data_IF_796818823887
#
_entry.id   IF_796818823887
#
_cell.length_a   1.000
_cell.length_b   1.000
_cell.length_c   1.000
_cell.angle_alpha   90.00
_cell.angle_beta   90.00
_cell.angle_gamma   90.00
#
_symmetry.space_group_name_H-M   'P 1'
#
loop_
_entity.id
_entity.type
_entity.pdbx_description
1 polymer ?
#
# COMPACT_ATOMS: atom_id res chain seq x y z
N UNK A 1 -24.87 38.08 -0.08
CA UNK A 1 -24.25 36.89 0.18
C UNK A 1 -24.97 35.87 1.02
N UNK A 2 -25.71 34.99 0.79
CA UNK A 2 -26.33 33.68 1.23
C UNK A 2 -25.54 32.82 1.51
N UNK A 3 -25.26 32.55 2.72
CA UNK A 3 -24.37 31.50 3.36
C UNK A 3 -25.16 30.16 2.32
N UNK A 4 -24.32 29.19 1.58
CA UNK A 4 -25.04 28.07 1.34
C UNK A 4 -25.53 27.17 2.71
N UNK A 5 -26.55 26.92 3.12
CA UNK A 5 -27.30 26.53 4.76
C UNK A 5 -26.15 24.83 4.22
N UNK A 6 -25.54 24.64 4.63
CA UNK A 6 -24.98 23.05 5.45
C UNK A 6 -25.70 22.86 6.43
N UNK A 7 -26.54 21.92 6.31
CA UNK A 7 -27.07 21.31 7.58
C UNK A 7 -26.05 19.82 7.64
N UNK A 8 -25.60 20.59 9.09
CA UNK A 8 -24.61 19.90 10.03
C UNK A 8 -24.93 19.44 11.14
N UNK A 9 -24.70 18.32 11.58
CA UNK A 9 -24.62 17.83 13.07
C UNK A 9 -23.72 18.23 14.00
N UNK A 10 -24.09 19.00 14.66
CA UNK A 10 -22.95 19.38 15.76
C UNK A 10 -23.55 18.67 17.52
N UNK A 11 -22.42 18.09 18.46
CA UNK A 11 -22.13 17.90 19.38
C UNK A 11 -22.11 18.57 20.14
N UNK A 12 -22.53 18.79 21.77
CA UNK A 12 -22.30 19.84 22.80
C UNK A 12 -22.02 19.19 23.69
N UNK A 13 -21.27 19.43 24.76
CA UNK A 13 -21.28 18.71 25.83
C UNK A 13 -20.81 19.54 26.80
N UNK A 14 -21.33 20.02 28.46
CA UNK A 14 -20.71 21.26 29.43
C UNK A 14 -19.18 20.53 29.54
N UNK A 15 -18.87 21.07 29.93
CA UNK A 15 -17.19 21.32 30.11
C UNK A 15 -17.14 21.26 31.86
N UNK A 16 -16.38 21.20 32.34
CA UNK A 16 -16.16 21.19 34.18
C UNK A 16 -16.56 22.46 34.58
N UNK A 17 -17.11 23.95 33.66
CA UNK A 17 -17.06 24.74 34.34
C UNK A 17 -18.92 24.93 34.30
N UNK A 18 -19.36 23.50 33.69
CA UNK A 18 -20.72 23.77 33.48
C UNK A 18 -21.23 24.76 32.24
N UNK A 19 -20.15 24.75 30.92
CA UNK A 19 -20.39 25.77 30.11
C UNK A 19 -20.68 24.69 28.70
N UNK A 20 -21.39 24.50 27.37
CA UNK A 20 -21.25 24.23 26.78
C UNK A 20 -20.64 24.41 25.60
N UNK A 21 -20.02 23.13 25.06
CA UNK A 21 -18.63 23.37 24.25
C UNK A 21 -19.10 22.62 23.48
N UNK A 22 -18.53 23.63 21.95
CA UNK A 22 -18.57 22.21 20.73
C UNK A 22 -17.64 21.34 20.86
N UNK A 23 -18.25 19.88 20.77
CA UNK A 23 -17.26 18.60 20.88
C UNK A 23 -16.90 18.24 19.82
N UNK A 24 -17.85 17.77 18.78
CA UNK A 24 -17.77 17.31 17.04
C UNK A 24 -19.48 17.82 16.52
N UNK A 25 -18.52 18.01 15.46
CA UNK A 25 -19.51 18.37 13.72
C UNK A 25 -19.51 17.97 12.68
N UNK A 26 -20.01 17.26 12.39
CA UNK A 26 -20.07 16.70 11.05
C UNK A 26 -19.05 17.15 9.75
N UNK A 27 -18.29 16.97 8.86
CA UNK A 27 -17.50 17.41 7.89
C UNK A 27 -18.07 17.59 6.83
N UNK A 28 -18.91 16.83 6.21
CA UNK A 28 -20.31 16.49 5.72
C UNK A 28 -21.85 16.94 6.05
N UNK A 29 -22.07 17.12 4.90
CA UNK A 29 -23.84 17.72 5.10
C UNK A 29 -24.53 16.67 5.38
N UNK A 30 -25.34 16.29 6.59
CA UNK A 30 -25.71 15.21 6.72
C UNK A 30 -27.15 14.74 5.46
N UNK A 31 -27.43 13.94 5.54
CA UNK A 31 -28.66 13.63 4.37
C UNK A 31 -30.07 14.47 4.73
N UNK A 32 -30.48 15.09 4.13
CA UNK A 32 -31.38 15.56 4.44
C UNK A 32 -32.62 14.73 4.04
N UNK A 33 -33.58 14.10 4.96
CA UNK A 33 -34.65 13.85 4.43
C UNK A 33 -35.60 14.67 3.86
N UNK A 34 -36.95 13.55 4.21
CA UNK A 34 -38.35 14.82 3.36
C UNK A 34 -38.45 15.88 4.50
N UNK A 35 -37.80 15.06 5.98
CA UNK A 35 -38.39 15.83 7.16
C UNK A 35 -36.95 16.08 8.06
N UNK A 36 -37.10 16.73 9.03
CA UNK A 36 -36.50 17.10 9.79
C UNK A 36 -35.88 15.92 10.23
N UNK A 37 -34.99 15.47 11.09
CA UNK A 37 -34.22 14.47 11.51
C UNK A 37 -34.94 14.32 12.99
N UNK A 38 -35.63 12.93 13.44
CA UNK A 38 -35.40 12.92 15.08
C UNK A 38 -34.36 12.54 15.51
N UNK A 39 -33.87 13.21 17.16
CA UNK A 39 -32.80 12.89 17.58
C UNK A 39 -33.01 12.25 19.18
N UNK A 40 -33.07 11.12 19.16
CA UNK A 40 -33.14 10.69 20.43
C UNK A 40 -31.72 10.19 21.48
N UNK A 41 -31.94 10.33 22.69
CA UNK A 41 -30.63 9.69 23.61
C UNK A 41 -31.43 9.04 24.63
N UNK A 42 -30.77 7.32 24.92
CA UNK A 42 -31.49 6.64 25.79
C UNK A 42 -30.78 6.71 27.14
N UNK A 43 -29.49 7.05 26.55
CA UNK A 43 -28.62 7.44 28.39
C UNK A 43 -27.22 8.64 27.70
N UNK A 44 -27.10 8.56 28.63
CA UNK A 44 -25.24 9.72 28.79
C UNK A 44 -24.64 9.12 27.47
N UNK A 45 -24.19 9.57 26.73
CA UNK A 45 -23.24 8.87 25.71
C UNK A 45 -23.58 8.10 24.47
N UNK A 46 -25.05 7.87 24.55
CA UNK A 46 -25.50 7.54 23.02
C UNK A 46 -26.83 8.48 22.42
N UNK A 47 -26.44 8.54 21.70
CA UNK A 47 -27.74 9.43 20.65
C UNK A 47 -27.90 8.44 19.38
N UNK A 48 -28.83 8.38 19.03
CA UNK A 48 -29.72 7.83 17.94
C UNK A 48 -30.06 9.43 17.04
N UNK A 49 -29.81 9.39 15.57
CA UNK A 49 -30.33 10.05 14.88
C UNK A 49 -31.13 9.17 13.07
N UNK A 50 -32.42 9.77 12.99
CA UNK A 50 -33.34 8.58 12.54
C UNK A 50 -33.94 10.07 11.50
N UNK A 51 -34.01 9.52 10.29
CA UNK A 51 -34.13 10.22 8.96
C UNK A 51 -35.17 9.36 8.87
N UNK A 52 -36.43 10.02 8.54
CA UNK A 52 -37.64 8.86 8.39
C UNK A 52 -38.84 9.64 7.01
N UNK A 53 -38.77 8.80 5.91
CA UNK A 53 -39.18 9.50 5.03
C UNK A 53 -40.76 9.92 4.86
N UNK A 54 -41.49 10.24 4.29
CA UNK A 54 -42.89 11.37 4.34
C UNK A 54 -43.88 10.25 4.28
N UNK A 55 -43.83 9.16 3.94
CA UNK A 55 -45.09 8.00 4.04
C UNK A 55 -44.34 6.65 4.92
N UNK A 56 -43.56 7.28 5.96
CA UNK A 56 -42.98 6.33 7.08
C UNK A 56 -43.08 4.87 7.08
N UNK A 57 -42.84 4.90 5.68
CA UNK A 57 -42.05 3.63 5.60
C UNK A 57 -40.58 3.30 5.04
N UNK A 58 -40.07 4.13 5.38
CA UNK A 58 -39.03 4.06 5.14
C UNK A 58 -38.21 4.74 6.09
N UNK A 59 -37.17 4.39 7.03
CA UNK A 59 -36.31 5.09 7.94
C UNK A 59 -34.66 4.70 7.48
N UNK A 60 -33.76 5.47 7.82
CA UNK A 60 -32.46 5.25 7.80
C UNK A 60 -32.02 5.85 9.20
N UNK A 61 -30.98 5.13 9.96
CA UNK A 61 -30.76 5.55 11.59
C UNK A 61 -29.46 5.56 11.75
N UNK A 62 -29.05 6.49 12.47
CA UNK A 62 -27.63 6.14 12.81
C UNK A 62 -26.93 6.10 14.58
N UNK A 63 -26.43 5.13 15.16
CA UNK A 63 -26.38 4.89 16.40
C UNK A 63 -24.96 5.66 16.66
N UNK A 64 -24.92 6.82 17.48
CA UNK A 64 -23.39 7.79 17.94
C UNK A 64 -23.18 7.34 18.99
N UNK A 65 -21.78 6.93 19.79
CA UNK A 65 -21.92 6.22 20.95
C UNK A 65 -20.27 7.38 21.45
N UNK A 66 -20.14 7.44 22.11
CA UNK A 66 -19.51 8.00 23.06
C UNK A 66 -18.44 6.87 23.53
N UNK A 67 -16.88 7.06 22.97
CA UNK A 67 -15.67 6.34 23.29
C UNK A 67 -14.58 7.26 23.81
N UNK A 68 -13.83 6.80 24.49
CA UNK A 68 -12.19 7.03 25.59
C UNK A 68 -11.80 8.42 24.38
N UNK A 69 -11.77 8.29 23.18
CA UNK A 69 -11.16 9.13 22.61
C UNK A 69 -12.03 10.37 21.68
N UNK A 70 -13.39 9.99 21.68
CA UNK A 70 -14.33 10.96 20.43
C UNK A 70 -15.87 10.05 20.93
N UNK A 71 -16.48 10.62 19.79
CA UNK A 71 -18.06 9.83 19.70
C UNK A 71 -17.45 9.57 17.94
N UNK A 72 -18.24 8.37 17.76
CA UNK A 72 -18.15 7.52 16.90
C UNK A 72 -19.85 7.08 16.48
N UNK A 73 -19.55 7.11 15.05
CA UNK A 73 -21.02 5.91 14.15
C UNK A 73 -20.85 4.59 14.75
N UNK A 74 -21.26 3.88 15.34
CA UNK A 74 -21.10 2.56 15.89
C UNK A 74 -22.64 1.58 14.83
N UNK A 75 -23.43 2.12 14.77
CA UNK A 75 -24.60 1.60 14.21
C UNK A 75 -25.54 2.31 12.88
N UNK A 76 -25.79 1.65 12.01
CA UNK A 76 -26.62 2.08 10.92
C UNK A 76 -27.36 0.93 10.75
N UNK A 77 -28.74 1.27 10.40
CA UNK A 77 -29.84 0.49 10.02
C UNK A 77 -30.65 1.64 9.07
N UNK A 78 -31.18 0.75 8.35
CA UNK A 78 -32.85 0.89 7.89
C UNK A 78 -33.48 -0.20 7.46
N UNK A 79 -34.86 0.80 7.21
CA UNK A 79 -36.05 -0.45 7.11
C UNK A 79 -36.55 0.01 5.56
N UNK A 80 -36.74 -0.62 4.48
CA UNK A 80 -37.49 -0.33 3.30
C UNK A 80 -38.17 -1.49 3.01
N UNK A 81 -39.39 -1.47 2.19
CA UNK A 81 -39.78 -2.81 1.76
C UNK A 81 -40.36 -4.11 2.10
N UNK A 82 -40.58 -3.86 3.41
CA UNK A 82 -40.73 -5.18 4.29
C UNK A 82 -38.60 -5.76 4.47
N UNK A 83 -38.07 -5.27 4.81
CA UNK A 83 -36.08 -5.34 4.52
C UNK A 83 -36.04 -4.50 5.63
N UNK A 84 -35.65 -4.96 6.88
CA UNK A 84 -34.84 -4.23 8.12
C UNK A 84 -33.01 -4.71 7.37
N UNK A 85 -32.53 -3.92 7.65
CA UNK A 85 -30.59 -3.89 7.37
C UNK A 85 -30.14 -3.28 8.57
N UNK A 86 -29.14 -3.51 9.13
CA UNK A 86 -28.05 -3.05 10.31
C UNK A 86 -27.05 -3.76 9.89
N UNK A 87 -26.12 -2.55 9.88
CA UNK A 87 -24.41 -2.41 10.37
C UNK A 87 -24.26 -2.32 11.22
N UNK A 88 -23.37 -3.29 12.33
CA UNK A 88 -22.72 -3.06 13.37
C UNK A 88 -21.36 -2.93 12.57
N UNK A 89 -20.61 -1.33 13.41
CA UNK A 89 -19.21 -0.89 12.38
C UNK A 89 -18.50 -1.25 13.96
N UNK A 90 -17.25 -2.02 13.53
CA UNK A 90 -16.31 -2.57 14.17
C UNK A 90 -14.54 -1.82 13.56
N UNK A 91 -13.74 -1.51 14.43
CA UNK A 91 -12.41 -1.34 13.53
C UNK A 91 -11.97 -1.86 12.58
N UNK A 92 -12.22 -3.87 12.67
CA UNK A 92 -11.59 -4.10 11.32
C UNK A 92 -12.59 -5.35 11.02
N UNK A 93 -13.44 -5.01 11.35
CA UNK A 93 -14.98 -5.92 10.49
C UNK A 93 -16.12 -4.73 10.55
N UNK A 94 -17.20 -5.24 9.58
CA UNK A 94 -18.35 -4.73 9.25
C UNK A 94 -19.28 -6.19 9.77
N UNK A 95 -20.37 -6.06 10.62
CA UNK A 95 -21.33 -7.02 10.85
C UNK A 95 -22.85 -6.76 10.22
N UNK A 96 -23.23 -7.36 9.26
CA UNK A 96 -24.40 -6.81 8.54
C UNK A 96 -25.62 -8.01 9.14
N UNK A 97 -26.78 -7.35 9.47
CA UNK A 97 -28.24 -8.21 9.58
C UNK A 97 -28.92 -7.69 8.65
N UNK A 98 -29.42 -8.91 8.13
CA UNK A 98 -30.34 -8.65 7.25
C UNK A 98 -31.78 -9.33 7.89
N UNK A 99 -32.85 -8.69 7.82
CA UNK A 99 -34.08 -9.37 7.98
C UNK A 99 -35.18 -9.15 7.06
N UNK A 100 -35.98 -10.18 6.36
CA UNK A 100 -37.18 -10.06 5.39
C UNK A 100 -38.52 -10.39 6.16
N UNK A 101 -39.07 -9.56 6.20
CA UNK A 101 -40.66 -10.08 6.96
C UNK A 101 -41.49 -10.39 5.67
N UNK A 102 -41.81 -11.29 5.91
CA UNK A 102 -43.13 -11.84 5.05
C UNK A 102 -44.61 -12.30 6.00
N UNK A 103 -45.74 -12.52 5.09
CA UNK A 103 -47.10 -12.48 6.19
C UNK A 103 -46.64 -14.08 6.93
N UNK A 104 -46.69 -13.94 8.21
CA UNK A 104 -46.53 -14.64 9.01
C UNK A 104 -44.96 -15.05 9.27
N UNK A 105 -44.35 -14.04 9.49
CA UNK A 105 -42.77 -14.10 10.06
C UNK A 105 -41.87 -13.32 9.49
N UNK A 106 -40.60 -13.93 10.23
CA UNK A 106 -39.44 -12.99 9.81
C UNK A 106 -38.13 -13.73 9.20
N UNK A 107 -37.50 -13.63 7.90
CA UNK A 107 -35.79 -14.52 8.32
C UNK A 107 -34.88 -13.30 8.33
N UNK A 108 -34.22 -14.04 9.10
CA UNK A 108 -33.12 -13.11 9.36
C UNK A 108 -31.73 -14.07 8.88
N UNK A 109 -30.59 -13.29 8.23
CA UNK A 109 -29.30 -13.27 7.95
C UNK A 109 -28.14 -12.39 8.56
N UNK A 110 -27.44 -13.29 9.12
CA UNK A 110 -26.18 -12.39 9.44
C UNK A 110 -25.03 -12.50 8.81
N UNK A 111 -23.87 -12.05 8.27
CA UNK A 111 -23.12 -12.00 7.70
C UNK A 111 -22.12 -11.10 7.93
N UNK A 112 -20.81 -11.64 8.36
CA UNK A 112 -19.67 -11.38 8.78
C UNK A 112 -18.66 -10.75 7.82
N UNK A 113 -17.90 -9.38 7.22
CA UNK A 113 -16.94 -9.24 6.49
C UNK A 113 -15.96 -8.49 7.54
N UNK A 114 -14.40 -8.90 7.34
CA UNK A 114 -13.34 -8.25 8.04
C UNK A 114 -12.64 -7.71 6.71
N UNK A 115 -11.65 -7.05 7.52
CA UNK A 115 -11.43 -5.70 7.25
C UNK A 115 -11.06 -4.42 7.71
N UNK A 116 -10.34 -2.77 7.37
CA UNK A 116 -10.72 -2.01 8.16
C UNK A 116 -11.55 -1.07 7.99
N UNK A 117 -12.41 -0.71 8.63
CA UNK A 117 -13.49 0.19 8.54
C UNK A 117 -13.70 1.25 8.08
N UNK A 118 -14.05 2.18 7.17
CA UNK A 118 -14.04 3.54 6.93
C UNK A 118 -14.03 4.47 8.12
N UNK A 119 -13.90 5.51 8.15
CA UNK A 119 -13.72 6.50 9.40
C UNK A 119 -15.03 6.56 9.97
N UNK A 120 -15.26 6.06 11.24
CA UNK A 120 -16.47 6.19 11.68
C UNK A 120 -16.77 7.12 12.65
N UNK A 121 -15.33 7.74 13.34
CA UNK A 121 -15.39 9.04 14.22
C UNK A 121 -16.25 10.02 13.61
N UNK A 122 -17.07 10.56 14.62
CA UNK A 122 -18.23 11.31 13.95
C UNK A 122 -17.96 13.22 12.94
N UNK A 123 -16.64 13.42 13.68
CA UNK A 123 -16.15 14.25 12.59
C UNK A 123 -16.09 13.78 11.66
N UNK A 124 -15.31 12.99 10.74
CA UNK A 124 -14.66 12.16 10.33
C UNK A 124 -16.15 11.42 9.10
N UNK A 125 -16.80 11.14 9.90
CA UNK A 125 -17.94 10.14 9.12
C UNK A 125 -18.81 10.58 7.77
N UNK A 126 -18.25 9.65 6.89
CA UNK A 126 -19.22 9.89 5.35
C UNK A 126 -20.26 8.81 5.85
N UNK A 127 -21.22 8.91 5.06
CA UNK A 127 -22.37 7.50 5.03
C UNK A 127 -22.19 6.77 3.60
N UNK A 128 -21.76 7.84 2.69
CA UNK A 128 -21.00 7.53 0.92
C UNK A 128 -19.64 6.34 1.18
N UNK A 129 -18.87 6.83 1.78
CA UNK A 129 -17.59 5.80 2.13
C UNK A 129 -17.98 4.37 2.82
N UNK A 130 -18.96 4.02 3.72
CA UNK A 130 -19.53 2.87 4.12
C UNK A 130 -19.48 1.77 2.78
N UNK A 131 -19.84 0.93 3.07
CA UNK A 131 -20.19 -0.40 2.03
C UNK A 131 -21.30 -0.80 2.86
N UNK A 132 -22.33 -0.39 2.22
CA UNK A 132 -23.38 -0.77 2.85
C UNK A 132 -24.14 -2.20 2.52
N UNK A 133 -23.81 -2.83 1.90
CA UNK A 133 -23.68 -4.32 1.42
C UNK A 133 -22.66 -5.23 2.28
N UNK A 134 -22.65 -6.28 2.19
CA UNK A 134 -21.39 -7.11 2.23
C UNK A 134 -20.71 -7.32 1.03
N UNK A 135 -21.09 -7.49 -0.16
CA UNK A 135 -20.97 -7.87 -1.48
C UNK A 135 -19.98 -6.13 -1.69
N UNK A 136 -20.19 -4.89 -1.49
CA UNK A 136 -19.12 -3.98 -1.40
C UNK A 136 -17.94 -4.38 -0.47
N UNK A 137 -18.55 -4.01 0.76
CA UNK A 137 -17.34 -4.72 2.13
C UNK A 137 -16.29 -5.83 1.58
N UNK A 138 -16.90 -6.75 0.58
CA UNK A 138 -15.72 -7.92 0.50
C UNK A 138 -14.97 -7.07 -0.69
N UNK A 139 -15.69 -6.67 -1.62
CA UNK A 139 -14.33 -5.82 -2.69
C UNK A 139 -13.84 -4.25 -2.02
N UNK A 140 -14.16 -3.65 -1.18
CA UNK A 140 -13.37 -2.62 -0.37
C UNK A 140 -12.48 -3.07 0.66
N UNK A 141 -13.47 -3.85 1.29
CA UNK A 141 -12.30 -3.56 2.75
C UNK A 141 -11.12 -4.86 2.92
N UNK A 142 -9.72 -4.55 3.06
CA UNK A 142 -8.44 -5.43 3.61
C UNK A 142 -7.92 -4.78 4.80
N UNK A 143 -7.25 -6.11 4.83
CA UNK A 143 -6.54 -5.94 6.14
C UNK A 143 -4.94 -5.33 6.25
N UNK A 144 -4.53 -4.81 6.64
CA UNK A 144 -3.21 -4.07 6.62
C UNK A 144 -2.16 -5.83 6.34
N UNK A 145 -1.19 -6.39 5.49
CA UNK A 145 -0.45 -7.47 5.45
C UNK A 145 0.56 -7.27 6.27
N UNK A 146 1.29 -8.76 6.78
CA UNK A 146 2.30 -8.41 7.53
C UNK A 146 3.67 -8.45 6.95
N UNK A 147 4.38 -7.86 7.01
CA UNK A 147 6.03 -7.41 6.29
C UNK A 147 6.54 -8.98 6.73
N UNK A 148 7.16 -9.74 5.66
CA UNK A 148 8.43 -10.57 5.77
C UNK A 148 9.43 -9.85 6.22
N UNK A 149 9.82 -9.71 7.69
CA UNK A 149 11.28 -9.51 8.52
C UNK A 149 12.41 -10.01 7.63
N UNK A 150 13.30 -9.06 7.14
CA UNK A 150 14.82 -9.51 6.80
C UNK A 150 15.86 -8.86 7.93
N UNK A 151 16.94 -9.31 8.13
CA UNK A 151 17.71 -9.52 8.80
C UNK A 151 18.94 -9.28 8.10
N UNK A 152 20.29 -8.18 8.82
CA UNK A 152 20.92 -7.58 8.41
C UNK A 152 21.11 -6.46 7.89
N UNK A 153 21.84 -5.35 7.35
CA UNK A 153 22.62 -3.95 7.46
C UNK A 153 21.16 -3.92 5.93
N UNK A 154 20.91 -4.51 5.31
CA UNK A 154 20.01 -3.80 4.22
C UNK A 154 18.26 -4.02 4.76
N UNK A 155 18.27 -4.16 5.92
CA UNK A 155 16.69 -4.81 6.53
C UNK A 155 15.38 -3.66 6.19
N UNK A 156 14.55 -3.73 5.27
CA UNK A 156 13.85 -2.50 5.55
C UNK A 156 12.85 -2.77 6.81
N UNK A 157 12.91 -1.60 7.06
CA UNK A 157 12.10 -1.13 8.66
C UNK A 157 10.81 -2.07 9.14
N UNK A 158 10.18 -2.58 10.12
CA UNK A 158 8.84 -2.57 10.26
C UNK A 158 8.00 -1.37 9.62
N UNK A 159 6.71 -1.74 9.06
CA UNK A 159 6.49 -0.53 9.59
C UNK A 159 5.25 -0.60 10.60
N UNK A 160 4.91 0.79 10.70
CA UNK A 160 3.70 1.00 11.95
C UNK A 160 2.40 1.34 11.34
N UNK A 161 0.99 0.85 11.84
CA UNK A 161 0.16 1.57 11.36
C UNK A 161 -0.38 3.06 11.79
N UNK A 162 -0.48 3.87 11.14
CA UNK A 162 -0.75 5.08 11.70
C UNK A 162 -2.03 5.86 10.98
N UNK A 163 -3.22 6.23 11.82
CA UNK A 163 -4.44 6.86 11.71
C UNK A 163 -4.05 8.23 11.03
N UNK A 164 -4.52 8.36 9.68
CA UNK A 164 -4.31 9.87 8.98
C UNK A 164 -5.46 10.51 9.03
N UNK A 165 -5.61 11.97 9.54
CA UNK A 165 -6.55 12.52 9.43
C UNK A 165 -7.13 12.12 7.86
N UNK A 166 -8.60 11.54 7.80
CA UNK A 166 -9.29 11.18 7.18
C UNK A 166 -9.85 12.31 6.06
N UNK A 167 -10.53 11.48 4.83
CA UNK A 167 -10.81 12.05 4.08
C UNK A 167 -10.01 13.17 2.77
N UNK A 168 -8.93 12.81 3.18
CA UNK A 168 -7.51 13.56 1.68
C UNK A 168 -7.08 12.22 1.23
N UNK A 169 -6.57 12.58 0.22
CA UNK A 169 -5.78 11.93 -0.84
C UNK A 169 -4.81 12.80 -1.14
N UNK A 170 -3.91 11.80 -1.40
CA UNK A 170 -2.33 12.33 -1.77
C UNK A 170 -1.48 11.88 -3.16
N UNK A 171 -0.81 12.58 -3.63
CA UNK A 171 -0.39 11.94 -4.64
C UNK A 171 0.84 10.96 -4.15
N UNK A 172 1.05 9.65 -5.00
CA UNK A 172 2.02 8.57 -4.24
C UNK A 172 3.16 8.69 -5.21
N UNK A 173 4.31 9.01 -5.20
CA UNK A 173 5.80 8.72 -5.99
C UNK A 173 6.52 7.19 -5.42
N UNK A 174 7.13 7.02 -6.87
CA UNK A 174 8.32 5.44 -6.72
C UNK A 174 9.38 5.94 -5.23
N UNK A 175 9.70 6.97 -5.33
CA UNK A 175 10.48 7.65 -4.63
C UNK A 175 10.04 8.90 -3.71
N UNK A 176 11.19 9.72 -2.81
CA UNK A 176 11.06 10.33 -1.69
C UNK A 176 11.09 11.86 -2.78
N UNK A 177 10.38 12.60 -3.76
CA UNK A 177 10.02 13.79 -4.31
C UNK A 177 9.69 13.61 -5.43
N UNK A 178 8.99 14.83 -6.15
CA UNK A 178 7.96 14.78 -6.96
C UNK A 178 8.70 14.61 -8.66
N UNK A 179 10.05 14.40 -8.19
CA UNK A 179 10.57 14.15 -9.74
C UNK A 179 10.65 12.52 -10.12
N UNK A 180 10.19 12.16 -9.07
CA UNK A 180 10.56 10.24 -8.80
C UNK A 180 9.04 9.85 -9.76
N UNK A 181 8.90 8.41 -10.59
CA UNK A 181 7.92 7.96 -11.42
C UNK A 181 6.84 8.10 -10.56
N UNK A 182 5.66 8.26 -11.19
CA UNK A 182 4.05 8.11 -10.60
C UNK A 182 3.23 6.95 -11.33
N UNK A 183 2.75 5.85 -10.58
CA UNK A 183 2.59 4.54 -11.15
C UNK A 183 0.97 5.62 -11.24
N UNK A 184 0.19 4.17 -11.79
CA UNK A 184 -1.30 4.53 -12.81
C UNK A 184 -1.59 5.60 -13.82
N UNK A 185 -0.53 5.82 -14.42
CA UNK A 185 -0.03 6.94 -15.97
C UNK A 185 -0.47 8.28 -14.67
N UNK A 186 0.29 8.28 -14.02
CA UNK A 186 0.98 9.73 -13.04
C UNK A 186 -0.51 9.61 -12.39
N UNK A 187 -1.15 8.80 -12.12
CA UNK A 187 -2.52 9.11 -11.15
C UNK A 187 -1.90 8.38 -9.59
N UNK A 188 -1.34 7.80 -9.68
CA UNK A 188 -1.27 7.24 -8.15
C UNK A 188 -1.36 8.12 -7.02
N UNK A 189 -2.40 7.54 -6.27
CA UNK A 189 -2.66 8.41 -5.00
C UNK A 189 -3.65 7.29 -3.98
N UNK A 190 -3.06 7.71 -2.76
CA UNK A 190 -3.23 6.95 -1.37
C UNK A 190 -4.59 7.86 -1.11
N UNK A 191 -5.93 6.64 -0.51
CA UNK A 191 -6.78 7.89 0.42
C UNK A 191 -6.96 7.57 1.95
N UNK A 192 -6.57 8.26 2.93
CA UNK A 192 -6.99 8.29 4.34
C UNK A 192 -7.85 7.41 4.80
N UNK A 193 -9.16 7.44 4.29
CA UNK A 193 -10.16 6.52 4.18
C UNK A 193 -9.50 4.96 4.68
N UNK A 194 -8.25 4.25 4.38
CA UNK A 194 -8.18 2.93 4.59
C UNK A 194 -6.80 2.97 5.51
N UNK A 195 -6.34 1.73 6.03
CA UNK A 195 -4.95 1.57 6.62
C UNK A 195 -4.27 1.93 5.53
N UNK A 196 -2.85 2.75 6.53
CA UNK A 196 -2.15 2.86 6.01
C UNK A 196 -0.96 2.88 6.77
N UNK A 197 0.33 1.69 6.47
CA UNK A 197 1.01 1.11 7.33
C UNK A 197 2.42 1.94 6.54
N UNK A 198 3.25 2.94 7.75
CA UNK A 198 4.30 3.59 7.83
C UNK A 198 5.55 2.95 7.86
N UNK A 199 6.33 2.95 7.15
CA UNK A 199 8.13 2.19 7.52
C UNK A 199 9.12 3.62 7.44
N UNK A 200 8.94 4.52 7.33
CA UNK A 200 9.95 5.53 7.79
C UNK A 200 9.76 6.97 7.03
N UNK A 201 10.72 7.77 7.72
CA UNK A 201 10.70 9.18 6.57
C UNK A 201 12.59 9.52 6.26
N UNK A 202 12.25 10.18 4.86
CA UNK A 202 13.34 10.34 4.06
C UNK A 202 12.96 11.90 3.83
N UNK A 203 14.08 12.55 3.95
CA UNK A 203 14.06 13.76 3.00
C UNK A 203 12.64 14.90 2.72
N UNK A 204 11.55 14.45 4.20
CA UNK A 204 10.94 15.09 3.95
C UNK A 204 9.43 14.39 3.54
N UNK A 205 9.71 13.02 2.72
CA UNK A 205 8.58 12.20 2.55
C UNK A 205 8.10 11.17 3.56
N UNK A 206 7.21 9.99 3.23
CA UNK A 206 7.52 8.73 4.17
C UNK A 206 6.87 7.88 3.00
N UNK A 207 7.65 6.92 3.04
CA UNK A 207 7.38 5.63 2.60
C UNK A 207 6.35 5.14 3.49
N UNK A 208 5.25 4.36 2.91
CA UNK A 208 3.96 3.82 3.04
C UNK A 208 3.52 2.79 2.09
N UNK A 209 2.60 1.69 3.05
CA UNK A 209 1.62 0.84 2.35
C UNK A 209 0.26 1.19 2.39
N UNK A 210 -0.52 0.44 1.65
CA UNK A 210 -1.73 0.55 1.46
C UNK A 210 -2.44 0.25 0.20
N UNK A 211 -3.65 0.17 0.33
CA UNK A 211 -4.45 -0.73 -0.48
C UNK A 211 -4.98 -0.17 -1.57
N UNK A 212 -5.12 -0.87 -2.39
CA UNK A 212 -5.56 0.01 -4.00
C UNK A 212 -6.94 -1.16 -4.27
N UNK A 213 -7.07 -2.71 -3.91
CA UNK A 213 -7.98 -3.38 -4.47
C UNK A 213 -7.26 -4.65 -2.93
N UNK A 214 -8.42 -5.56 -3.13
CA UNK A 214 -8.23 -6.95 -1.83
C UNK A 214 -6.78 -7.48 -2.68
N UNK A 215 -6.37 -7.30 -4.11
CA UNK A 215 -5.53 -8.12 -4.80
C UNK A 215 -4.43 -7.51 -5.30
N UNK A 216 -4.18 -5.59 -5.32
CA UNK A 216 -3.42 -5.08 -5.67
C UNK A 216 -3.08 -3.98 -4.51
N UNK A 217 -1.94 -3.80 -4.38
CA UNK A 217 -1.33 -3.02 -3.28
C UNK A 217 -0.34 -1.99 -3.73
N UNK A 218 -0.03 -1.28 -2.73
CA UNK A 218 1.65 -0.13 -3.00
C UNK A 218 1.84 0.29 -1.88
N UNK A 219 3.61 0.02 -2.14
CA UNK A 219 4.34 0.66 -1.65
C UNK A 219 4.59 2.29 -2.43
N UNK A 220 5.07 3.37 -1.65
CA UNK A 220 5.35 4.41 -2.36
C UNK A 220 5.32 5.81 -1.25
N UNK A 221 5.61 6.78 -1.66
CA UNK A 221 6.40 7.79 -1.50
C UNK A 221 5.20 8.56 -1.16
N UNK A 222 4.76 9.72 0.10
CA UNK A 222 3.88 10.92 0.05
C UNK A 222 4.63 11.78 0.86
N UNK A 223 3.94 13.24 1.00
CA UNK A 223 5.13 14.60 1.38
C UNK A 223 4.94 14.31 2.81
N UNK A 224 5.43 14.17 3.66
CA UNK A 224 5.42 14.03 5.31
C UNK A 224 4.57 15.18 5.93
N UNK A 225 4.31 16.32 5.35
CA UNK A 225 3.30 16.98 5.77
C UNK A 225 1.90 16.53 6.10
N UNK A 226 1.58 15.29 4.77
CA UNK A 226 0.28 14.28 5.44
C UNK A 226 0.36 13.76 7.12
N UNK A 227 1.17 13.40 7.44
CA UNK A 227 1.24 13.00 8.72
C UNK A 227 0.35 13.69 9.61
N UNK A 228 -0.19 13.48 10.80
CA UNK A 228 -0.76 14.05 11.72
C UNK A 228 0.28 14.37 13.33
N UNK A 229 0.01 15.58 13.69
CA UNK A 229 0.81 16.37 14.15
C UNK A 229 1.42 16.00 15.25
N UNK A 230 0.86 14.79 15.81
CA UNK A 230 1.53 13.65 16.59
C UNK A 230 2.28 12.35 16.64
N UNK A 231 2.37 12.34 15.14
CA UNK A 231 2.81 11.17 14.58
C UNK A 231 4.57 11.03 14.68
N UNK A 232 4.58 9.87 15.68
CA UNK A 232 5.77 9.14 15.58
C UNK A 232 6.09 8.50 14.70
N UNK A 233 7.02 8.81 13.58
CA UNK A 233 8.06 7.82 12.77
C UNK A 233 9.43 7.82 12.73
N UNK A 234 10.07 6.40 12.97
CA UNK A 234 11.36 6.80 12.48
C UNK A 234 11.89 7.47 11.14
N UNK A 235 13.32 7.93 11.30
CA UNK A 235 14.07 8.38 9.88
C UNK A 235 14.23 6.92 9.56
N UNK A 236 14.15 6.92 8.36
CA UNK A 236 14.77 5.63 7.14
C UNK A 236 15.87 6.04 6.93
N UNK A 237 17.16 5.49 7.04
CA UNK A 237 18.46 5.25 6.53
C UNK A 237 18.53 4.16 6.17
N UNK A 238 18.93 4.04 4.76
CA UNK A 238 19.17 3.14 3.57
C UNK A 238 20.51 2.92 3.54
N UNK A 239 21.01 1.56 3.98
CA UNK A 239 22.16 0.93 3.48
C UNK A 239 22.35 0.80 2.04
N UNK A 240 23.42 2.11 1.08
CA UNK A 240 23.20 1.53 -0.09
C UNK A 240 24.32 0.81 -0.49
N UNK A 241 24.04 0.02 -1.71
CA UNK A 241 25.41 -0.96 -2.63
C UNK A 241 24.71 -1.18 -4.52
N UNK A 242 26.16 -0.66 -5.29
CA UNK A 242 25.43 -0.90 -6.44
C UNK A 242 25.51 -2.34 -6.70
N UNK A 243 24.55 -2.64 -7.36
CA UNK A 243 24.22 -4.41 -7.78
C UNK A 243 23.61 -4.25 -9.03
N UNK A 244 24.05 -5.61 -10.10
CA UNK A 244 23.32 -5.38 -11.55
C UNK A 244 22.22 -6.24 -11.48
N UNK A 245 21.55 -6.43 -12.51
CA UNK A 245 20.09 -7.57 -12.82
C UNK A 245 21.20 -8.36 -13.76
N UNK A 246 20.85 -9.78 -13.19
CA UNK A 246 20.93 -10.41 -13.95
C UNK A 246 20.20 -10.80 -15.33
N UNK A 247 19.23 -10.54 -15.35
CA UNK A 247 18.80 -10.81 -16.75
C UNK A 247 16.94 -9.49 -16.43
N UNK A 248 16.73 -9.43 -17.50
CA UNK A 248 15.95 -8.86 -17.81
C UNK A 248 14.43 -8.79 -16.53
N UNK A 249 13.92 -7.89 -15.40
CA UNK A 249 13.70 -7.76 -13.67
C UNK A 249 12.92 -7.02 -14.40
N UNK A 250 11.62 -7.24 -13.64
CA UNK A 250 10.09 -6.59 -13.49
C UNK A 250 10.40 -5.53 -11.75
N UNK A 251 10.35 -4.11 -12.42
CA UNK A 251 10.45 -3.66 -11.02
C UNK A 251 8.84 -3.42 -10.80
N UNK A 252 8.45 -3.95 -9.32
CA UNK A 252 6.94 -3.55 -8.75
C UNK A 252 7.10 -2.95 -7.61
N UNK A 253 5.86 -2.25 -7.47
CA UNK A 253 5.54 -1.14 -6.11
C UNK A 253 4.87 -2.28 -5.44
N UNK A 254 4.27 -3.12 -5.84
CA UNK A 254 3.49 -4.22 -4.85
C UNK A 254 3.86 -5.75 -4.98
N UNK A 255 5.14 -5.61 -4.00
CA UNK A 255 6.19 -6.81 -3.69
C UNK A 255 4.95 -8.35 -3.08
N UNK A 256 4.18 -7.73 -2.38
CA UNK A 256 3.31 -8.69 -1.59
C UNK A 256 2.12 -9.57 -2.42
N UNK A 257 1.54 -9.13 -3.27
CA UNK A 257 0.21 -9.44 -4.07
C UNK A 257 0.31 -9.63 -5.22
N UNK A 258 0.12 -8.06 -6.22
CA UNK A 258 -0.07 -8.62 -7.99
C UNK A 258 1.00 -8.88 -8.23
N UNK A 259 2.48 -8.54 -7.78
CA UNK A 259 3.62 -8.42 -8.16
C UNK A 259 3.79 -7.87 -9.98
N UNK A 260 2.59 -6.73 -9.84
CA UNK A 260 3.08 -6.16 -11.01
C UNK A 260 3.77 -5.32 -11.38
N UNK A 261 4.45 -5.52 -12.87
CA UNK A 261 5.43 -4.85 -13.09
C UNK A 261 5.29 -3.51 -12.87
N UNK A 262 5.78 -2.23 -12.82
CA UNK A 262 5.53 -0.75 -13.47
C UNK A 262 6.84 -0.39 -13.84
N UNK A 263 7.76 -1.07 -14.54
CA UNK A 263 8.70 -1.14 -15.36
C UNK A 263 9.76 -2.60 -15.59
N UNK A 264 10.54 -2.50 -16.59
CA UNK A 264 11.21 -3.85 -16.77
C UNK A 264 12.20 -3.71 -17.03
N UNK A 265 13.42 -3.36 -15.77
CA UNK A 265 15.20 -3.30 -15.31
C UNK A 265 15.73 -3.87 -16.73
N UNK A 266 16.44 -3.98 -17.75
CA UNK A 266 17.08 -4.76 -18.60
C UNK A 266 18.12 -5.55 -17.68
N UNK A 267 18.63 -6.76 -18.45
CA UNK A 267 19.64 -7.23 -18.30
C UNK A 267 21.07 -6.57 -18.41
N UNK A 268 21.63 -6.36 -17.15
CA UNK A 268 23.23 -6.05 -16.60
C UNK A 268 22.96 -4.28 -16.59
N UNK A 269 22.15 -4.35 -15.89
CA UNK A 269 22.01 -2.98 -15.46
C UNK A 269 21.83 -2.42 -14.18
N UNK A 270 23.29 -1.50 -13.73
CA UNK A 270 23.31 -1.43 -12.61
C UNK A 270 22.28 -0.95 -11.92
N UNK A 271 21.82 -0.85 -10.68
CA UNK A 271 20.74 -0.28 -9.76
C UNK A 271 21.44 -0.48 -8.38
N UNK A 272 21.17 0.33 -7.82
CA UNK A 272 21.05 0.91 -6.19
C UNK A 272 19.97 0.05 -5.44
N UNK A 273 20.62 -0.62 -4.50
CA UNK A 273 20.11 -1.79 -3.63
C UNK A 273 19.87 -0.46 -2.51
N UNK A 274 18.82 -0.65 -2.00
CA UNK A 274 18.49 0.11 -0.49
C UNK A 274 17.86 -0.53 0.50
N UNK A 275 17.02 -1.56 -0.30
CA UNK A 275 16.27 -2.53 1.10
C UNK A 275 16.33 -3.96 0.29
N UNK A 276 15.98 -4.64 2.03
CA UNK A 276 15.52 -6.11 1.77
C UNK A 276 14.19 -6.30 2.38
N UNK A 277 12.97 -7.18 1.72
CA UNK A 277 11.81 -7.59 2.39
C UNK A 277 12.16 -9.05 1.83
N UNK A 278 11.87 -9.64 2.61
CA UNK A 278 12.00 -11.33 2.29
C UNK A 278 12.41 -12.03 1.01
N UNK A 279 12.11 -12.17 0.32
CA UNK A 279 12.84 -12.13 -1.47
C UNK A 279 12.81 -11.16 -2.03
N UNK A 280 12.31 -10.11 -1.83
CA UNK A 280 12.39 -8.92 -2.45
C UNK A 280 13.56 -7.62 -1.93
N UNK A 281 14.35 -7.28 -2.97
CA UNK A 281 15.22 -6.42 -2.74
C UNK A 281 15.01 -4.93 -3.23
N UNK A 282 14.25 -3.80 -2.35
CA UNK A 282 13.81 -2.72 -2.98
C UNK A 282 15.09 -1.93 -3.49
N UNK A 283 14.75 -1.23 -4.25
CA UNK A 283 16.18 -0.27 -5.16
C UNK A 283 15.55 0.73 -6.06
N UNK A 284 16.69 1.74 -6.26
CA UNK A 284 16.75 2.74 -6.75
C UNK A 284 17.09 2.57 -8.41
N UNK A 285 16.67 2.65 -9.24
CA UNK A 285 16.80 2.65 -11.28
C UNK A 285 16.61 3.88 -11.71
N UNK A 286 17.46 4.63 -12.56
CA UNK A 286 17.39 5.49 -13.15
C UNK A 286 18.33 5.72 -14.28
N UNK A 287 16.85 4.88 -15.43
CA UNK A 287 16.73 4.60 -16.69
C UNK A 287 17.16 6.23 -17.43
N UNK A 288 17.86 5.54 -18.52
CA UNK A 288 18.66 6.99 -19.32
C UNK A 288 17.60 7.72 -19.76
N UNK A 289 17.15 9.13 -19.66
CA UNK A 289 16.28 10.09 -20.10
C UNK A 289 14.70 9.64 -19.65
N UNK A 290 14.29 9.33 -17.99
CA UNK A 290 13.14 8.68 -17.69
C UNK A 290 13.13 9.44 -16.47
N UNK A 291 12.28 9.58 -15.16
CA UNK A 291 11.86 9.74 -13.89
C UNK A 291 13.01 8.53 -13.60
N UNK A 292 14.02 8.81 -12.22
CA UNK A 292 14.15 7.92 -11.27
C UNK A 292 12.99 7.33 -10.77
N UNK A 293 13.06 5.95 -10.57
CA UNK A 293 11.87 4.91 -10.30
C UNK A 293 12.77 4.13 -8.93
N UNK A 294 11.88 3.88 -7.71
CA UNK A 294 12.11 3.26 -7.22
C UNK A 294 11.43 1.99 -6.45
N UNK A 295 11.50 1.00 -6.46
CA UNK A 295 10.55 -0.48 -6.35
C UNK A 295 11.63 -1.37 -5.94
N UNK A 296 10.73 -2.53 -6.15
CA UNK A 296 11.27 -4.12 -5.70
C UNK A 296 11.58 -4.55 -6.89
N UNK A 297 12.34 -5.54 -6.94
CA UNK A 297 13.22 -6.94 -7.49
C UNK A 297 13.24 -7.97 -6.72
N UNK A 298 13.04 -9.12 -7.77
CA UNK A 298 13.37 -10.42 -7.09
C UNK A 298 15.05 -10.74 -6.79
N UNK A 299 15.44 -10.68 -5.20
CA UNK A 299 16.41 -10.76 -5.03
C UNK A 299 17.38 -12.12 -5.79
N UNK A 300 17.06 -12.82 -6.00
CA UNK A 300 17.70 -13.68 -7.13
C UNK A 300 18.23 -13.55 -8.54
N UNK A 301 17.30 -12.18 -8.65
CA UNK A 301 17.55 -11.63 -9.92
C UNK A 301 18.98 -10.39 -9.82
N UNK A 302 19.23 -10.40 -8.89
CA UNK A 302 20.80 -9.10 -8.17
C UNK A 302 21.79 -9.90 -8.05
N UNK A 303 23.15 -9.51 -8.57
CA UNK A 303 24.45 -9.99 -8.45
C UNK A 303 25.40 -8.52 -8.11
N UNK A 304 26.36 -8.57 -7.31
CA UNK A 304 27.63 -7.41 -7.28
C UNK A 304 28.29 -7.72 -8.23
N UNK A 305 28.10 -8.94 -9.57
CA UNK A 305 29.22 -8.85 -10.81
C UNK A 305 28.42 -8.02 -11.58
N UNK A 306 28.98 -7.33 -12.23
CA UNK A 306 28.88 -6.80 -13.68
C UNK A 306 29.14 -7.85 -14.87
N UNK A 307 28.62 -7.35 -15.87
CA UNK A 307 29.38 -8.70 -17.48
C UNK A 307 30.93 -8.37 -17.44
N UNK A 308 31.61 -7.10 -16.93
CA UNK A 308 32.54 -6.59 -16.99
C UNK A 308 33.62 -7.25 -16.02
N UNK A 309 33.02 -7.56 -14.83
CA UNK A 309 33.56 -8.43 -13.72
C UNK A 309 33.98 -9.72 -14.29
N UNK A 310 32.41 -10.71 -14.77
CA UNK A 310 32.48 -11.45 -15.26
C UNK A 310 33.33 -11.76 -16.53
N UNK A 311 33.79 -11.42 -17.17
CA UNK A 311 34.58 -11.61 -18.50
C UNK A 311 35.99 -11.33 -17.78
N UNK A 312 36.25 -10.26 -16.66
CA UNK A 312 37.11 -10.20 -16.48
C UNK A 312 38.20 -11.11 -15.08
N UNK A 313 36.73 -11.99 -14.86
CA UNK A 313 37.06 -13.30 -14.16
C UNK A 313 37.49 -14.75 -14.82
N UNK A 314 36.36 -14.35 -16.16
CA UNK A 314 36.75 -15.30 -17.28
C UNK A 314 38.46 -15.44 -18.12
N UNK A 315 38.96 -14.01 -18.32
CA UNK A 315 40.32 -13.95 -18.86
C UNK A 315 41.14 -13.84 -17.99
N UNK A 316 40.80 -13.63 -16.16
CA UNK A 316 42.33 -14.31 -15.39
C UNK A 316 41.84 -15.92 -15.28
N UNK A 317 40.66 -16.49 -15.46
CA UNK A 317 40.54 -18.29 -15.18
C UNK A 317 41.61 -18.60 -16.41
N UNK A 318 41.24 -18.33 -17.32
CA UNK A 318 41.98 -18.58 -19.33
C UNK A 318 43.28 -18.63 -19.07
N UNK A 319 44.05 -17.34 -18.70
CA UNK A 319 45.27 -16.94 -18.11
C UNK A 319 45.81 -17.98 -17.50
N UNK A 320 45.47 -18.76 -16.08
CA UNK A 320 45.71 -19.82 -15.30
C UNK A 320 45.91 -21.11 -15.96
N UNK A 321 45.24 -21.42 -16.65
CA UNK A 321 45.36 -22.59 -17.60
C UNK A 321 45.67 -22.71 -18.03
N UNK A 322 46.70 -21.78 -18.85
CA UNK A 322 47.90 -21.89 -19.79
C UNK A 322 47.08 -21.46 -21.44
N UNK A 323 45.76 -21.18 -21.12
CA UNK A 323 44.89 -20.68 -22.40
C UNK A 323 45.28 -19.69 -23.58
N UNK A 324 46.08 -19.19 -24.56
CA UNK A 324 46.88 -18.28 -25.15
C UNK A 324 46.12 -18.13 -26.51
N UNK A 325 45.66 -17.29 -26.38
CA UNK A 325 45.45 -16.30 -28.03
C UNK A 325 46.25 -15.97 -28.76
N UNK A 326 47.68 -15.93 -28.96
CA UNK A 326 48.63 -15.55 -29.73
C UNK A 326 48.39 -13.62 -29.72
N UNK A 327 48.94 -13.22 -30.65
CA UNK A 327 48.38 -11.53 -31.24
C UNK A 327 46.92 -11.62 -31.45
N UNK A 328 46.11 -12.74 -31.33
CA UNK A 328 44.58 -12.55 -32.36
C UNK A 328 44.08 -11.85 -31.34
N UNK A 329 42.48 -11.42 -31.60
CA UNK A 329 41.84 -10.64 -30.84
C UNK A 329 41.05 -11.64 -30.18
N UNK A 330 40.70 -11.49 -29.44
CA UNK A 330 39.66 -12.75 -28.73
C UNK A 330 38.28 -11.58 -27.91
N UNK A 331 37.00 -12.15 -28.25
CA UNK A 331 35.55 -11.64 -27.99
C UNK A 331 35.30 -12.31 -26.89
N UNK A 332 34.21 -12.02 -25.67
CA UNK A 332 33.81 -12.63 -25.08
C UNK A 332 32.54 -11.81 -24.74
N UNK A 333 31.81 -13.17 -24.92
CA UNK A 333 29.67 -12.96 -24.75
C UNK A 333 29.48 -13.77 -23.13
N UNK A 334 28.76 -12.89 -22.65
CA UNK A 334 28.69 -13.53 -21.31
C UNK A 334 26.84 -13.35 -21.12
N UNK A 335 26.43 -14.66 -20.30
CA UNK A 335 25.05 -14.73 -20.32
C UNK A 335 25.06 -15.15 -18.88
N UNK A 336 23.99 -14.48 -18.56
CA UNK A 336 23.38 -15.56 -17.11
C UNK A 336 22.98 -16.64 -17.38
N UNK A 337 23.19 -17.84 -16.73
CA UNK A 337 22.17 -18.84 -17.02
C UNK A 337 21.19 -19.06 -15.60
N UNK A 338 19.96 -18.87 -15.09
CA UNK A 338 19.54 -18.76 -14.16
C UNK A 338 18.83 -20.59 -13.75
N UNK A 339 19.02 -21.61 -14.47
CA UNK A 339 18.64 -22.87 -14.11
C UNK A 339 20.06 -23.22 -12.96
N UNK A 340 21.20 -22.98 -13.52
CA UNK A 340 22.76 -23.28 -13.29
C UNK A 340 23.19 -22.31 -12.03
N UNK A 341 22.50 -20.89 -12.14
CA UNK A 341 23.27 -19.72 -11.04
C UNK A 341 24.40 -19.52 -10.95
N UNK A 342 25.33 -19.31 -12.83
CA UNK A 342 26.67 -19.03 -13.25
C UNK A 342 25.95 -18.34 -14.03
N UNK A 343 27.21 -17.59 -14.56
CA UNK A 343 27.56 -16.67 -15.64
C UNK A 343 28.31 -17.80 -16.70
N UNK A 344 27.94 -17.77 -18.38
CA UNK A 344 28.45 -18.20 -19.04
C UNK A 344 29.49 -16.85 -20.01
N UNK A 345 30.77 -17.25 -20.32
CA UNK A 345 31.47 -16.89 -21.10
C UNK A 345 31.83 -17.18 -22.38
N UNK A 346 31.17 -17.07 -23.23
CA UNK A 346 31.83 -18.08 -24.34
C UNK A 346 32.87 -16.98 -25.29
N UNK A 347 33.51 -17.66 -25.63
CA UNK A 347 35.33 -17.15 -25.73
C UNK A 347 35.72 -17.52 -26.98
N UNK A 348 35.37 -16.28 -27.67
CA UNK A 348 35.62 -16.32 -29.55
C UNK A 348 37.15 -16.03 -30.03
N UNK A 349 38.05 -16.69 -30.58
CA UNK A 349 39.29 -15.64 -31.08
C UNK A 349 38.88 -16.29 -32.75
N UNK A 350 39.15 -14.59 -33.37
CA UNK A 350 38.84 -14.95 -34.93
C UNK A 350 37.13 -15.00 -35.28
N UNK A 351 36.81 -14.89 -34.35
CA UNK A 351 34.80 -15.01 -34.62
C UNK A 351 34.77 -16.47 -34.35
N UNK A 352 35.25 -17.52 -33.91
CA UNK A 352 35.32 -18.69 -33.65
C UNK A 352 35.33 -19.58 -32.32
N UNK A 353 34.12 -20.25 -32.33
CA UNK A 353 34.28 -20.44 -30.56
C UNK A 353 35.81 -21.60 -30.39
N UNK A 354 35.66 -21.02 -29.10
CA UNK A 354 37.19 -21.72 -28.54
C UNK A 354 36.81 -22.26 -27.96
N UNK A 355 36.03 -21.73 -26.24
CA UNK A 355 36.18 -22.70 -25.35
C UNK A 355 34.73 -21.81 -24.18
N UNK A 356 33.84 -22.20 -23.35
CA UNK A 356 33.24 -21.77 -22.40
C UNK A 356 33.77 -21.36 -20.65
N UNK A 357 33.94 -20.33 -20.67
CA UNK A 357 34.12 -20.18 -18.92
C UNK A 357 32.67 -20.17 -18.54
N UNK A 358 32.17 -21.05 -16.89
CA UNK A 358 31.79 -20.79 -16.13
C UNK A 358 32.41 -20.00 -14.99
N UNK A 359 31.56 -19.23 -14.75
CA UNK A 359 31.61 -17.73 -13.20
C UNK A 359 30.68 -18.21 -12.73
N UNK A 360 31.08 -18.12 -11.07
CA UNK A 360 29.79 -18.79 -10.29
C UNK A 360 29.50 -17.54 -9.26
N UNK A 361 28.27 -17.10 -9.50
CA UNK A 361 27.17 -15.76 -9.27
C UNK A 361 28.08 -15.00 -8.10
N UNK A 362 27.81 -16.29 -6.78
CA UNK A 362 27.88 -16.11 -5.63
C UNK A 362 29.76 -15.80 -4.83
N UNK A 363 30.26 -16.56 -5.49
CA UNK A 363 31.97 -16.79 -5.24
C UNK A 363 32.90 -15.95 -6.20
N UNK A 364 31.92 -15.68 -7.69
CA UNK A 364 33.30 -14.69 -8.23
C UNK A 364 34.45 -15.82 -9.19
N UNK A 365 34.21 -17.02 -8.92
CA UNK A 365 35.58 -18.25 -9.09
C UNK A 365 34.74 -18.67 -10.69
N UNK A 366 35.60 -18.78 -11.48
CA UNK A 366 36.13 -18.99 -12.61
C UNK A 366 36.44 -20.49 -13.26
N UNK A 367 35.51 -21.43 -13.98
CA UNK A 367 36.31 -22.87 -14.24
C UNK A 367 35.66 -22.93 -15.83
N UNK A 368 36.78 -23.71 -16.36
CA UNK A 368 36.86 -24.20 -17.75
C UNK A 368 36.14 -25.71 -17.76
N UNK A 369 34.80 -25.54 -19.25
CA UNK A 369 33.92 -26.14 -19.83
C UNK A 369 34.56 -26.92 -21.14
#
# INVERSE_FOLDING_TARGET
MHSENKNVLCLFEKNSAGKWVLKAKSSEIVKQGERIPLITSEEYGIYYVSYIDDDRKSELSLEIEKKKDGWYVTRINWDKDNVFMELSLYENKIEYLKIVYANGGSKSTRTTVEGVTPPTSFAEFSLDNIPMTPEKARAQLSLPPDIPQATGEYSLPQPQNIKFTSNKKYAVYSGPGENYFRGGNGKAAVSTNDWIQVFGRENGWIMLQYDITSDHMRIGWIQESALPKNANVSDMQFSQAQVWTKASSNLTDDPLFSAAAISAIPANTEVTRLATMGTWTYVEWNAANAQPMRGFVQSANLTNLSADDVQAIAVRTLSASGFNTGEQEASYSCQYDPETARWSVVVYVQHKYQTVVWVDDATGEGTIG
#
